data_IF_105217974532
#
_entry.id   IF_105217974532
#
_cell.length_a   1.000
_cell.length_b   1.000
_cell.length_c   1.000
_cell.angle_alpha   90.00
_cell.angle_beta   90.00
_cell.angle_gamma   90.00
#
_symmetry.space_group_name_H-M   'P 1'
#
loop_
_entity.id
_entity.type
_entity.pdbx_description
1 polymer ?
#
# COMPACT_ATOMS: atom_id res chain seq x y z
N UNK A 1 -14.60 -5.71 -49.19
CA UNK A 1 -14.78 -4.95 -47.63
C UNK A 1 -15.02 -6.06 -47.07
N UNK A 2 -13.29 -5.80 -46.69
CA UNK A 2 -13.42 -7.05 -45.52
C UNK A 2 -14.13 -7.06 -43.74
N UNK A 3 -14.83 -8.12 -43.73
CA UNK A 3 -15.19 -7.31 -42.21
C UNK A 3 -14.14 -7.76 -41.53
N UNK A 4 -13.63 -6.65 -40.71
CA UNK A 4 -13.16 -6.40 -39.46
C UNK A 4 -13.95 -6.89 -38.32
N UNK A 5 -13.09 -7.78 -38.01
CA UNK A 5 -13.11 -8.75 -36.80
C UNK A 5 -13.04 -8.11 -35.48
N UNK A 6 -14.62 -7.69 -35.27
CA UNK A 6 -14.43 -6.66 -33.80
C UNK A 6 -14.20 -7.66 -33.10
N UNK A 7 -13.07 -6.85 -32.30
CA UNK A 7 -12.32 -7.44 -30.92
C UNK A 7 -13.21 -7.40 -30.23
N UNK A 8 -13.61 -8.07 -29.10
CA UNK A 8 -14.45 -7.57 -27.87
C UNK A 8 -13.27 -6.48 -27.13
N UNK A 9 -12.54 -5.91 -27.42
CA UNK A 9 -11.75 -4.80 -26.56
C UNK A 9 -11.36 -4.18 -27.87
N UNK A 10 -11.67 -2.63 -27.63
CA UNK A 10 -11.31 -1.08 -28.57
C UNK A 10 -11.53 -0.61 -27.52
N UNK A 11 -9.54 0.39 -27.85
CA UNK A 11 -9.02 0.45 -29.32
C UNK A 11 -8.14 -1.45 -29.25
N UNK A 12 -7.51 -1.74 -30.16
CA UNK A 12 -6.18 -2.83 -30.05
C UNK A 12 -5.02 -2.35 -29.24
N UNK A 13 -4.57 -3.53 -28.89
CA UNK A 13 -3.06 -3.44 -28.51
C UNK A 13 -2.30 -2.47 -29.30
N UNK A 14 -2.39 -2.71 -30.61
CA UNK A 14 -1.04 -2.18 -31.03
C UNK A 14 -2.04 -0.20 -31.70
N UNK A 15 -2.82 -0.10 -31.64
CA UNK A 15 -3.61 1.18 -31.81
C UNK A 15 -3.33 2.12 -30.66
N UNK A 16 -3.67 1.63 -29.26
CA UNK A 16 -3.60 2.47 -27.55
C UNK A 16 -3.59 1.20 -26.78
N UNK A 17 -2.21 1.32 -26.82
CA UNK A 17 -1.39 0.49 -25.62
C UNK A 17 -2.14 0.76 -24.14
N UNK A 18 -2.26 1.80 -23.37
CA UNK A 18 -2.56 2.28 -22.35
C UNK A 18 -3.89 1.98 -22.37
N UNK A 19 -5.25 2.62 -23.40
CA UNK A 19 -6.15 2.30 -23.33
C UNK A 19 -6.72 0.81 -23.50
N UNK A 20 -6.38 0.24 -24.19
CA UNK A 20 -6.55 -1.13 -24.28
C UNK A 20 -6.44 -1.72 -23.09
N UNK A 21 -5.19 -1.46 -22.53
CA UNK A 21 -5.39 -1.99 -20.78
C UNK A 21 -6.00 -1.71 -20.36
N UNK A 22 -6.68 -0.73 -20.22
CA UNK A 22 -7.64 -0.31 -19.16
C UNK A 22 -9.36 -1.35 -19.49
N UNK A 23 -9.58 -0.71 -20.97
CA UNK A 23 -10.40 -1.97 -21.45
C UNK A 23 -10.59 -3.20 -20.93
N UNK A 24 -9.21 -4.21 -21.14
CA UNK A 24 -9.09 -5.59 -20.49
C UNK A 24 -9.24 -5.51 -19.16
N UNK A 25 -8.83 -4.25 -18.16
CA UNK A 25 -9.26 -4.81 -16.92
C UNK A 25 -10.32 -4.63 -16.48
N UNK A 26 -11.19 -3.95 -17.40
CA UNK A 26 -12.86 -3.48 -17.41
C UNK A 26 -13.82 -4.71 -17.89
N UNK A 27 -13.50 -5.06 -19.37
CA UNK A 27 -13.67 -6.56 -19.72
C UNK A 27 -13.88 -7.54 -18.73
N UNK A 28 -12.44 -7.76 -18.32
CA UNK A 28 -12.12 -8.84 -17.58
C UNK A 28 -12.97 -9.20 -16.21
N UNK A 29 -13.53 -7.67 -15.73
CA UNK A 29 -14.02 -7.55 -14.33
C UNK A 29 -12.86 -7.98 -13.12
N UNK A 30 -11.72 -7.29 -13.63
CA UNK A 30 -10.39 -6.99 -12.27
C UNK A 30 -10.46 -6.54 -11.50
N UNK A 31 -11.41 -4.66 -11.95
CA UNK A 31 -10.93 -3.81 -10.92
C UNK A 31 -12.53 -2.66 -11.45
N UNK A 32 -12.88 -1.90 -10.43
CA UNK A 32 -13.85 -1.07 -10.72
C UNK A 32 -13.19 0.32 -10.27
N UNK A 33 -13.87 1.57 -10.30
CA UNK A 33 -13.74 2.87 -9.69
C UNK A 33 -14.75 2.81 -8.23
N UNK A 34 -13.41 3.03 -7.30
CA UNK A 34 -14.48 2.83 -6.16
C UNK A 34 -15.14 5.32 -6.01
N UNK A 35 -15.75 5.27 -5.30
CA UNK A 35 -16.57 6.34 -4.91
C UNK A 35 -15.08 7.19 -4.36
N UNK A 36 -14.29 6.93 -3.72
CA UNK A 36 -12.89 7.67 -3.59
C UNK A 36 -12.01 8.02 -4.59
N UNK A 37 -11.97 9.20 -5.04
CA UNK A 37 -10.64 9.14 -6.26
C UNK A 37 -9.47 8.73 -5.91
N UNK A 38 -8.99 7.85 -7.23
CA UNK A 38 -7.88 7.25 -7.08
C UNK A 38 -7.53 6.18 -6.30
N UNK A 39 -8.59 5.43 -5.63
CA UNK A 39 -9.13 4.22 -5.64
C UNK A 39 -9.51 3.36 -5.84
N UNK A 40 -9.20 2.26 -6.11
CA UNK A 40 -10.05 1.04 -6.89
C UNK A 40 -11.60 0.05 -5.77
N UNK A 41 -11.97 -0.40 -6.79
CA UNK A 41 -12.56 -1.99 -5.96
C UNK A 41 -11.79 -3.14 -6.56
N UNK A 42 -11.04 -3.47 -5.82
CA UNK A 42 -10.27 -5.18 -6.69
C UNK A 42 -11.64 -5.50 -6.57
N UNK A 43 -12.01 -6.54 -7.76
CA UNK A 43 -13.04 -7.25 -7.94
C UNK A 43 -12.30 -8.86 -7.64
N UNK A 44 -13.48 -9.66 -7.65
CA UNK A 44 -13.13 -11.19 -7.15
C UNK A 44 -12.08 -11.56 -8.35
N UNK A 45 -11.98 -11.54 -9.41
CA UNK A 45 -11.02 -12.36 -10.44
C UNK A 45 -9.44 -11.02 -10.16
N UNK A 46 -9.46 -9.84 -9.83
CA UNK A 46 -8.43 -9.13 -10.15
C UNK A 46 -7.91 -9.59 -8.32
N UNK A 47 -8.63 -9.94 -7.14
CA UNK A 47 -8.24 -10.58 -6.29
C UNK A 47 -7.98 -11.58 -5.88
N UNK A 48 -8.20 -13.14 -6.93
CA UNK A 48 -7.61 -14.07 -6.62
C UNK A 48 -6.32 -14.04 -7.34
N UNK A 49 -6.09 -13.37 -8.39
CA UNK A 49 -4.69 -12.98 -9.00
C UNK A 49 -3.68 -12.50 -7.83
N UNK A 50 -4.09 -11.56 -6.56
CA UNK A 50 -3.32 -10.82 -5.69
C UNK A 50 -3.35 -12.13 -4.50
N UNK A 51 -4.23 -13.08 -4.35
CA UNK A 51 -3.68 -13.98 -3.34
C UNK A 51 -3.21 -15.16 -3.62
N UNK A 52 -2.90 -15.40 -5.44
CA UNK A 52 -2.24 -16.31 -5.77
C UNK A 52 -0.90 -15.72 -5.62
N UNK A 53 -0.54 -14.64 -6.32
CA UNK A 53 0.75 -14.06 -5.87
C UNK A 53 0.94 -13.85 -4.74
N UNK A 54 0.33 -13.14 -3.76
CA UNK A 54 0.66 -13.50 -2.23
C UNK A 54 1.15 -14.77 -1.55
N UNK A 55 0.01 -16.16 -1.85
CA UNK A 55 0.45 -17.37 -1.40
C UNK A 55 2.08 -17.81 -1.70
N UNK A 56 2.01 -17.67 -3.20
CA UNK A 56 3.52 -17.89 -3.66
C UNK A 56 4.52 -17.63 -3.31
N UNK A 57 4.62 -16.38 -3.28
CA UNK A 57 5.34 -15.37 -2.80
C UNK A 57 5.81 -15.42 -1.27
N UNK A 58 4.33 -15.81 -0.30
CA UNK A 58 4.90 -16.15 1.09
C UNK A 58 5.55 -17.29 1.57
N UNK A 59 5.26 -18.27 0.71
CA UNK A 59 5.83 -19.41 0.99
C UNK A 59 7.22 -19.39 0.41
N UNK A 60 7.81 -18.50 -0.18
CA UNK A 60 8.92 -18.43 -1.30
C UNK A 60 9.65 -17.35 -0.15
N UNK A 61 8.78 -16.55 0.59
CA UNK A 61 10.08 -15.96 1.95
C UNK A 61 9.93 -16.35 3.06
N UNK A 62 9.23 -17.50 3.69
CA UNK A 62 9.37 -18.42 4.90
C UNK A 62 10.33 -19.47 4.19
N UNK A 63 10.72 -20.37 3.10
CA UNK A 63 11.99 -20.73 2.97
C UNK A 63 12.60 -20.07 3.27
N UNK A 64 12.88 -18.65 3.06
CA UNK A 64 14.11 -18.35 3.51
C UNK A 64 14.69 -17.68 5.23
N UNK A 65 13.38 -18.25 6.00
CA UNK A 65 13.44 -17.81 7.25
C UNK A 65 12.03 -16.46 7.60
N UNK A 66 11.78 -15.83 6.55
CA UNK A 66 11.02 -14.93 6.93
C UNK A 66 9.90 -14.93 7.46
N UNK A 67 9.59 -14.19 8.64
CA UNK A 67 7.90 -14.33 9.38
C UNK A 67 7.51 -13.30 8.87
N UNK A 68 5.85 -13.47 9.18
CA UNK A 68 5.21 -12.70 9.14
C UNK A 68 4.69 -11.94 10.19
N UNK A 69 4.75 -10.73 10.19
CA UNK A 69 4.12 -9.82 11.24
C UNK A 69 3.35 -8.78 10.84
N UNK A 70 2.52 -7.96 11.84
CA UNK A 70 1.52 -6.68 10.81
C UNK A 70 1.16 -5.54 12.22
N UNK A 71 2.02 -4.66 11.27
CA UNK A 71 2.22 -3.43 12.46
C UNK A 71 0.94 -2.26 11.72
N UNK A 72 0.57 -1.40 12.86
CA UNK A 72 -0.49 -0.35 12.63
C UNK A 72 -0.49 0.36 11.50
N UNK A 73 -2.05 0.33 11.32
CA UNK A 73 -1.86 1.51 9.97
C UNK A 73 -1.54 3.02 10.32
N UNK A 74 -2.23 3.35 11.27
CA UNK A 74 -1.65 4.85 11.67
C UNK A 74 -0.19 5.14 12.35
N UNK A 75 0.63 5.83 11.76
CA UNK A 75 2.08 6.39 12.45
C UNK A 75 1.70 7.95 12.79
N UNK A 76 1.94 8.01 14.27
CA UNK A 76 2.20 9.42 14.48
C UNK A 76 3.18 10.93 13.83
N UNK A 77 2.60 11.36 13.81
CA UNK A 77 3.04 12.80 13.03
C UNK A 77 4.60 12.51 13.15
N UNK A 78 4.57 12.64 14.74
CA UNK A 78 5.85 12.50 15.07
C UNK A 78 7.58 11.69 14.65
N UNK A 79 6.41 10.59 14.67
CA UNK A 79 7.61 9.25 13.97
C UNK A 79 8.15 9.97 12.62
N UNK A 80 7.28 10.68 11.96
CA UNK A 80 7.66 10.98 10.24
C UNK A 80 8.92 12.01 10.69
N UNK A 81 8.34 13.03 11.55
CA UNK A 81 9.31 14.24 11.75
C UNK A 81 10.90 14.14 12.04
N UNK A 82 10.89 12.67 12.94
CA UNK A 82 11.99 12.26 13.35
C UNK A 82 12.97 11.86 11.75
N UNK A 83 12.58 11.72 10.88
CA UNK A 83 12.87 11.23 9.57
C UNK A 83 12.93 12.23 8.30
N UNK A 84 12.89 13.44 9.10
CA UNK A 84 12.12 14.47 7.76
C UNK A 84 13.01 14.64 6.36
N UNK A 85 14.08 13.99 6.78
CA UNK A 85 15.41 14.46 5.32
C UNK A 85 15.21 12.91 4.65
N UNK A 86 14.43 11.96 5.41
CA UNK A 86 13.80 10.54 4.08
C UNK A 86 12.89 11.02 3.38
N UNK A 87 11.86 11.51 3.93
CA UNK A 87 10.27 11.60 4.07
C UNK A 87 9.91 12.45 2.79
N UNK A 88 10.89 13.71 2.37
CA UNK A 88 10.64 14.74 1.54
C UNK A 88 9.38 14.42 0.40
N UNK A 89 10.12 13.01 -0.49
CA UNK A 89 9.18 12.27 -1.81
C UNK A 89 7.43 12.17 -0.94
N UNK A 90 7.34 11.95 0.13
CA UNK A 90 5.97 10.90 0.66
C UNK A 90 5.57 12.41 1.02
N UNK A 91 6.61 13.10 1.97
CA UNK A 91 5.30 14.11 2.60
C UNK A 91 3.90 14.71 2.15
N UNK A 92 4.26 15.24 1.16
CA UNK A 92 3.20 15.58 0.35
C UNK A 92 2.20 15.11 -0.50
N UNK A 93 2.10 13.37 0.16
CA UNK A 93 1.03 12.67 -0.74
C UNK A 93 0.49 11.85 0.38
N UNK A 94 0.61 12.14 1.40
CA UNK A 94 0.14 11.76 2.93
C UNK A 94 -1.59 11.95 3.02
N UNK A 95 -1.99 10.91 3.69
CA UNK A 95 -3.57 10.65 4.20
C UNK A 95 -3.42 10.92 5.92
N UNK A 96 -4.16 11.99 6.02
CA UNK A 96 -3.77 12.87 7.39
C UNK A 96 -5.11 12.53 8.47
N UNK A 97 -5.28 11.65 9.60
CA UNK A 97 -6.31 11.88 9.96
C UNK A 97 -6.31 12.56 11.45
N UNK A 98 -7.14 13.27 11.50
CA UNK A 98 -6.59 14.85 12.46
C UNK A 98 -7.47 14.94 14.01
N UNK A 99 -9.09 13.89 13.22
CA UNK A 99 -10.40 14.23 14.04
C UNK A 99 -10.71 12.19 14.46
N UNK A 100 -11.50 12.20 15.62
CA UNK A 100 -11.17 10.76 15.92
C UNK A 100 -12.89 10.57 15.73
N UNK A 101 -14.05 11.66 15.24
CA UNK A 101 -15.45 11.37 15.87
C UNK A 101 -16.32 12.16 14.76
N UNK A 102 -17.45 12.06 14.72
CA UNK A 102 -18.08 12.46 13.53
C UNK A 102 -19.57 13.31 14.70
N UNK A 103 -20.05 14.64 14.59
CA UNK A 103 -20.33 14.60 15.66
C UNK A 103 -22.31 15.49 14.53
N UNK A 104 -23.35 15.52 15.34
CA UNK A 104 -24.13 16.37 14.01
C UNK A 104 -23.86 17.74 14.10
N UNK A 105 -23.68 17.95 12.90
CA UNK A 105 -23.42 19.70 12.45
C UNK A 105 -24.51 20.52 12.63
N UNK A 106 -24.32 22.31 12.60
CA UNK A 106 -25.42 23.09 12.96
C UNK A 106 -26.25 23.03 11.60
N UNK A 107 -25.67 22.27 10.37
CA UNK A 107 -26.98 22.07 8.93
C UNK A 107 -27.41 21.05 9.07
N UNK A 108 -27.14 19.81 10.47
CA UNK A 108 -28.15 18.72 10.23
C UNK A 108 -27.31 17.44 9.44
N UNK A 109 -26.06 17.30 9.34
CA UNK A 109 -24.83 16.60 8.63
C UNK A 109 -24.26 16.66 9.45
N UNK A 110 -23.18 15.26 9.15
CA UNK A 110 -22.32 14.85 10.55
C UNK A 110 -20.92 15.87 9.74
N UNK A 111 -19.93 16.47 10.61
CA UNK A 111 -18.74 16.77 10.45
C UNK A 111 -18.14 16.48 11.54
N UNK A 112 -16.57 16.40 11.25
CA UNK A 112 -15.55 15.97 11.82
C UNK A 112 -15.51 16.30 13.29
N UNK A 113 -15.31 16.07 14.41
CA UNK A 113 -15.38 16.19 15.93
C UNK A 113 -14.26 15.92 16.90
N UNK A 114 -13.82 16.23 18.27
CA UNK A 114 -12.60 15.43 18.87
C UNK A 114 -11.66 15.51 17.82
N UNK A 115 -10.52 16.48 17.57
CA UNK A 115 -9.45 16.93 17.28
C UNK A 115 -8.45 16.31 18.06
N UNK A 116 -7.71 15.55 17.27
CA UNK A 116 -6.27 14.66 18.19
C UNK A 116 -5.35 15.38 18.21
N UNK A 117 -4.84 14.84 19.61
CA UNK A 117 -3.43 16.19 20.28
C UNK A 117 -2.57 16.13 19.82
N UNK A 118 -2.52 15.04 18.36
CA UNK A 118 -1.28 14.34 17.75
C UNK A 118 -1.85 14.01 16.38
N UNK A 119 -1.67 14.38 15.51
CA UNK A 119 -2.66 14.48 13.69
C UNK A 119 -1.78 12.21 13.49
N UNK A 120 -2.43 11.72 12.87
CA UNK A 120 -1.83 10.57 12.42
C UNK A 120 -1.87 10.10 10.98
N UNK A 121 -1.24 9.60 10.66
CA UNK A 121 -0.53 9.49 9.05
C UNK A 121 -1.13 8.43 9.08
N UNK A 122 -2.09 7.87 7.76
CA UNK A 122 -2.41 6.65 7.30
C UNK A 122 -1.34 6.02 6.26
N UNK A 123 -0.21 5.18 6.67
CA UNK A 123 0.46 4.71 6.40
C UNK A 123 0.91 4.69 4.99
N UNK A 124 2.01 5.46 4.41
CA UNK A 124 2.64 5.87 3.24
C UNK A 124 3.90 4.46 2.80
N UNK A 125 3.90 3.81 3.93
CA UNK A 125 5.38 2.93 4.06
C UNK A 125 5.16 2.99 5.18
N UNK A 126 5.97 1.44 6.25
CA UNK A 126 6.12 1.37 7.92
C UNK A 126 7.28 1.17 8.11
N UNK A 127 8.38 1.85 7.73
CA UNK A 127 9.56 1.67 8.09
C UNK A 127 9.90 2.49 9.57
N UNK A 128 9.18 3.74 9.45
CA UNK A 128 9.35 3.94 10.95
C UNK A 128 8.38 3.23 12.03
N UNK A 129 7.35 3.12 12.04
CA UNK A 129 7.13 2.30 12.80
C UNK A 129 7.31 0.75 13.08
N UNK A 130 8.06 0.21 12.13
CA UNK A 130 8.73 -0.79 12.00
C UNK A 130 9.97 -0.61 12.89
N UNK A 131 10.46 0.05 12.50
CA UNK A 131 12.05 0.60 13.37
C UNK A 131 11.70 0.63 14.57
N UNK A 132 10.83 1.45 15.24
CA UNK A 132 10.51 1.78 16.37
C UNK A 132 10.13 0.16 17.26
N UNK A 133 9.28 -0.65 16.49
CA UNK A 133 8.87 -2.13 17.42
C UNK A 133 10.77 -2.77 17.06
N UNK A 134 11.30 -2.68 16.32
CA UNK A 134 12.88 -3.72 16.24
C UNK A 134 13.60 -2.61 17.33
N UNK A 135 13.85 -1.54 17.78
CA UNK A 135 14.70 -1.25 18.37
C UNK A 135 13.55 -1.87 19.83
N UNK A 136 12.63 -2.22 20.41
CA UNK A 136 12.48 -2.65 21.49
C UNK A 136 12.06 -4.39 21.28
N UNK A 137 12.68 -5.07 20.14
CA UNK A 137 12.59 -6.45 19.97
C UNK A 137 13.87 -7.21 20.35
N UNK A 138 14.75 -5.96 19.77
CA UNK A 138 16.38 -6.48 19.44
C UNK A 138 16.79 -6.07 20.84
N UNK A 139 17.24 -7.32 21.90
CA UNK A 139 18.18 -6.58 23.10
C UNK A 139 18.90 -7.72 22.96
N UNK A 140 19.55 -8.15 21.99
CA UNK A 140 20.95 -8.45 22.12
C UNK A 140 21.23 -9.12 20.53
N UNK A 141 22.38 -9.92 20.32
CA UNK A 141 22.95 -10.08 19.39
C UNK A 141 21.99 -11.47 18.68
N UNK A 142 22.30 -12.40 19.53
CA UNK A 142 21.46 -13.39 19.65
C UNK A 142 19.45 -12.88 18.93
N UNK A 143 19.02 -12.09 18.90
CA UNK A 143 18.09 -11.81 18.08
C UNK A 143 17.86 -11.51 16.84
N UNK A 144 19.02 -11.43 16.48
CA UNK A 144 19.47 -11.10 14.71
C UNK A 144 19.87 -12.67 14.31
N UNK A 145 19.60 -12.77 12.98
CA UNK A 145 18.97 -11.73 12.21
C UNK A 145 17.25 -11.38 12.34
N UNK A 146 17.13 -10.77 12.20
CA UNK A 146 15.17 -10.38 12.74
C UNK A 146 15.14 -10.22 10.98
N UNK A 147 13.90 -10.78 10.43
CA UNK A 147 13.45 -11.30 9.33
C UNK A 147 12.37 -11.65 9.44
N UNK A 148 11.36 -9.52 8.81
CA UNK A 148 10.46 -9.27 9.33
C UNK A 148 9.51 -9.19 8.08
N UNK A 149 8.30 -9.81 7.23
CA UNK A 149 7.65 -9.27 6.27
C UNK A 149 6.43 -8.83 6.46
N UNK A 150 5.92 -7.89 6.29
CA UNK A 150 4.01 -7.53 6.15
C UNK A 150 3.37 -7.46 4.69
N UNK A 151 2.03 -8.28 4.46
CA UNK A 151 1.39 -7.73 3.80
C UNK A 151 0.30 -7.16 4.18
N UNK A 152 0.31 -6.08 3.63
CA UNK A 152 -0.71 -4.60 3.79
C UNK A 152 -0.82 -3.70 2.52
N UNK A 153 -1.60 -3.08 3.24
CA UNK A 153 -2.41 -1.67 2.19
C UNK A 153 -1.35 -0.42 2.43
N UNK A 154 -1.07 0.28 1.67
CA UNK A 154 -0.80 1.64 1.98
C UNK A 154 -1.59 2.54 1.20
N UNK A 155 -1.43 4.40 1.97
CA UNK A 155 -1.86 4.99 0.97
C UNK A 155 -1.40 6.26 0.76
N UNK A 156 -0.77 6.35 -0.88
CA UNK A 156 -0.54 7.66 -1.17
C UNK A 156 -1.37 8.47 -2.04
N UNK A 157 -1.11 9.85 -1.55
CA UNK A 157 -2.60 10.80 -2.82
C UNK A 157 -1.53 10.70 -4.26
N UNK A 158 -1.71 9.75 -4.69
CA UNK A 158 -1.86 9.96 -6.44
C UNK A 158 -1.99 10.46 -7.00
N UNK A 159 -1.69 11.58 -7.75
CA UNK A 159 -2.03 12.78 -8.61
C UNK A 159 -2.48 12.76 -10.07
N UNK A 160 -1.71 11.22 -10.47
CA UNK A 160 -2.04 10.53 -11.99
C UNK A 160 -2.54 8.83 -12.01
N UNK A 161 -4.39 8.77 -10.87
CA UNK A 161 -4.09 7.55 -11.08
C UNK A 161 -4.35 6.89 -12.65
N UNK A 162 -4.54 5.54 -12.12
CA UNK A 162 -4.82 4.44 -13.34
C UNK A 162 -4.97 3.42 -13.02
N UNK A 163 -6.44 3.16 -12.90
CA UNK A 163 -6.87 1.52 -12.16
C UNK A 163 -6.27 0.27 -12.27
N UNK A 164 -5.93 -0.14 -11.34
CA UNK A 164 -5.34 -1.38 -11.55
C UNK A 164 -3.50 -1.30 -11.71
N UNK A 165 -3.06 -0.19 -11.92
CA UNK A 165 -1.93 0.20 -12.35
C UNK A 165 -1.35 1.26 -11.26
N UNK A 166 -2.23 1.84 -10.98
CA UNK A 166 -1.40 3.19 -9.86
C UNK A 166 -3.02 4.06 -9.21
N UNK A 167 -2.74 3.56 -8.21
CA UNK A 167 -3.84 3.99 -7.25
C UNK A 167 -3.55 4.45 -6.01
N UNK A 168 -4.59 5.38 -5.28
CA UNK A 168 -3.82 5.89 -4.10
C UNK A 168 -4.04 4.92 -2.85
N UNK A 169 -4.61 3.92 -2.75
CA UNK A 169 -4.62 3.30 -1.80
C UNK A 169 -3.81 2.00 -2.93
N UNK A 170 -2.98 1.25 -2.38
CA UNK A 170 -2.67 -0.52 -3.15
C UNK A 170 -2.52 -1.22 -1.86
N UNK A 171 -2.48 -2.74 -2.61
CA UNK A 171 -1.86 -3.77 -1.71
C UNK A 171 -0.39 -4.05 -2.21
N UNK A 172 0.11 -4.46 -0.99
CA UNK A 172 1.60 -4.51 -1.16
C UNK A 172 2.48 -5.76 -0.09
N UNK A 173 3.72 -5.70 -0.52
CA UNK A 173 4.28 -6.53 0.65
C UNK A 173 5.56 -5.71 0.74
N UNK A 174 6.25 -5.67 2.15
CA UNK A 174 7.18 -5.04 2.92
C UNK A 174 8.05 -5.93 3.51
N UNK A 175 9.07 -5.92 2.98
CA UNK A 175 10.10 -7.15 3.87
C UNK A 175 11.33 -5.98 4.74
N UNK A 176 11.43 -5.87 5.81
CA UNK A 176 12.17 -5.61 7.14
C UNK A 176 13.11 -6.32 7.72
N UNK A 177 14.73 -6.50 7.59
CA UNK A 177 15.61 -6.67 8.32
C UNK A 177 16.41 -6.06 9.04
N UNK A 178 16.54 -6.95 10.24
CA UNK A 178 17.63 -6.24 10.50
C UNK A 178 19.06 -7.30 11.08
N UNK A 179 20.61 -6.97 10.83
CA UNK A 179 21.91 -7.77 10.97
C UNK A 179 23.09 -7.28 12.07
N UNK A 180 23.48 -8.21 12.26
CA UNK A 180 24.59 -7.69 13.22
C UNK A 180 25.65 -6.87 12.20
N UNK A 181 25.76 -7.35 11.40
CA UNK A 181 26.69 -6.45 10.27
C UNK A 181 26.57 -6.35 9.16
N UNK A 182 26.99 -5.08 8.21
CA UNK A 182 26.69 -4.63 7.40
C UNK A 182 26.76 -5.98 5.76
N UNK A 183 27.77 -6.81 6.16
CA UNK A 183 28.12 -8.07 5.54
C UNK A 183 27.25 -8.96 5.37
N UNK A 184 26.28 -8.92 6.81
CA UNK A 184 25.25 -10.33 6.86
C UNK A 184 23.72 -9.27 5.95
N UNK A 185 23.65 -7.99 5.59
CA UNK A 185 22.22 -7.39 5.24
C UNK A 185 22.78 -7.66 3.58
N UNK A 186 24.14 -7.25 3.35
CA UNK A 186 24.51 -7.48 1.79
C UNK A 186 24.19 -9.11 1.07
N UNK A 187 24.06 -9.83 1.91
CA UNK A 187 24.34 -11.49 1.85
C UNK A 187 23.20 -12.01 1.94
N UNK A 188 21.99 -10.83 2.16
CA UNK A 188 20.36 -11.44 2.53
C UNK A 188 19.59 -10.91 0.80
#
# INVERSE_FOLDING_TARGET
MGKQNKTAITPTRSEDYPEWYQQVVKASQMADQSPVRGCMVIKPWGYALWENIMRILDDMFKETGVKNAYFPLFIPLSFLEKEAEHIEGFAKECAIVTHHRLEKGVNGGLEPSGILNEPLIVRPTSETIIGDSFSKWVSSYRDLPLLINQWANVVRWEMRTRVFLRTSEFLWQEGHTVHATAQEAIER
#
